data_IF_719276000531
#
_entry.id   IF_719276000531
#
_cell.length_a   1.000
_cell.length_b   1.000
_cell.length_c   1.000
_cell.angle_alpha   90.00
_cell.angle_beta   90.00
_cell.angle_gamma   90.00
#
_symmetry.space_group_name_H-M   'P 1'
#
loop_
_entity.id
_entity.type
_entity.pdbx_description
1 polymer ?
#
# COMPACT_ATOMS: atom_id res chain seq x y z
N UNK A 1 15.93 17.83 -6.84
CA UNK A 1 15.02 17.21 -5.70
C UNK A 1 14.97 15.23 -5.19
N UNK A 2 15.95 15.14 -3.69
CA UNK A 2 15.70 13.35 -3.58
C UNK A 2 14.84 12.95 -3.36
N UNK A 3 13.84 13.48 -4.14
CA UNK A 3 12.27 12.45 -4.00
C UNK A 3 12.41 11.55 -5.59
N UNK A 4 13.19 10.31 -6.09
CA UNK A 4 13.59 9.98 -7.01
C UNK A 4 13.64 8.58 -7.05
N UNK A 5 13.49 7.72 -8.13
CA UNK A 5 13.51 6.55 -8.00
C UNK A 5 14.84 5.89 -7.93
N UNK A 6 15.71 6.24 -8.09
CA UNK A 6 17.21 6.16 -7.08
C UNK A 6 17.17 6.10 -5.56
N UNK A 7 16.69 6.89 -5.00
CA UNK A 7 16.46 7.34 -3.70
C UNK A 7 16.28 6.18 -3.25
N UNK A 8 14.40 6.26 -3.53
CA UNK A 8 14.13 5.14 -3.33
C UNK A 8 14.25 3.55 -2.86
N UNK A 9 14.90 3.20 -4.41
CA UNK A 9 15.50 1.87 -4.58
C UNK A 9 16.62 1.64 -3.55
N UNK A 10 17.68 2.55 -3.20
CA UNK A 10 18.36 2.58 -2.23
C UNK A 10 17.87 1.87 -0.57
N UNK A 11 16.79 2.86 -0.08
CA UNK A 11 16.27 2.54 0.98
C UNK A 11 15.33 0.68 0.96
N UNK A 12 14.54 0.56 -0.64
CA UNK A 12 14.58 -1.15 -0.30
C UNK A 12 15.44 -1.73 -0.28
N UNK A 13 16.55 -1.50 -0.75
CA UNK A 13 17.87 -2.24 -0.47
C UNK A 13 18.11 -2.63 0.81
N UNK A 14 18.42 -1.69 1.31
CA UNK A 14 18.73 -2.01 2.72
C UNK A 14 17.89 -2.67 3.74
N UNK A 15 16.00 -1.97 3.47
CA UNK A 15 15.08 -2.36 4.59
C UNK A 15 14.87 -4.48 3.91
N UNK A 16 15.86 -4.77 2.86
CA UNK A 16 15.08 -6.32 2.41
C UNK A 16 16.82 -6.86 3.15
N UNK A 17 17.84 -6.40 3.05
CA UNK A 17 19.00 -6.66 4.30
C UNK A 17 18.24 -7.07 5.55
N UNK A 18 18.13 -5.77 6.31
CA UNK A 18 17.40 -5.83 7.39
C UNK A 18 16.34 -7.16 7.51
N UNK A 19 15.33 -7.20 6.72
CA UNK A 19 14.45 -8.60 7.01
C UNK A 19 15.53 -9.77 6.76
N UNK A 20 16.39 -10.10 6.12
CA UNK A 20 17.21 -11.24 5.65
C UNK A 20 18.22 -11.55 6.76
N UNK A 21 18.34 -10.49 7.05
CA UNK A 21 19.54 -10.93 8.50
C UNK A 21 18.72 -11.02 9.74
N UNK A 22 17.74 -10.13 10.39
CA UNK A 22 17.03 -10.56 10.92
C UNK A 22 15.79 -11.60 11.41
N UNK A 23 15.83 -12.46 10.26
CA UNK A 23 14.54 -13.26 9.75
C UNK A 23 13.65 -12.99 9.72
N UNK A 24 12.99 -11.71 9.72
CA UNK A 24 11.81 -11.27 9.62
C UNK A 24 10.83 -11.62 8.71
N UNK A 25 9.79 -11.94 8.67
CA UNK A 25 8.68 -12.78 7.98
C UNK A 25 7.77 -11.92 7.22
N UNK A 26 7.78 -10.08 7.75
CA UNK A 26 6.69 -9.54 7.38
C UNK A 26 7.51 -8.05 7.35
N UNK A 27 6.69 -6.99 5.97
CA UNK A 27 6.97 -5.50 6.65
C UNK A 27 5.43 -5.18 6.49
N UNK A 28 5.86 -4.21 7.29
CA UNK A 28 3.65 -3.12 7.35
C UNK A 28 4.22 -1.55 7.40
N UNK A 29 3.13 -1.03 7.04
CA UNK A 29 3.65 0.13 7.09
C UNK A 29 1.67 1.06 6.23
N UNK A 30 1.74 2.18 5.92
CA UNK A 30 0.67 2.73 5.04
C UNK A 30 1.11 3.13 4.00
N UNK A 31 -0.04 3.10 3.40
CA UNK A 31 0.27 4.06 2.10
C UNK A 31 -1.16 4.84 1.82
N UNK A 32 -1.34 6.25 1.21
CA UNK A 32 -1.97 7.54 1.58
C UNK A 32 -1.93 7.50 0.17
N UNK A 33 -3.76 7.97 0.36
CA UNK A 33 -4.30 8.18 -1.05
C UNK A 33 -4.46 10.03 -0.81
N UNK A 34 -4.56 10.60 -1.81
CA UNK A 34 -5.04 11.93 -1.53
C UNK A 34 -6.36 12.71 -1.25
N UNK A 35 -6.59 12.83 -0.18
CA UNK A 35 -8.36 13.55 -0.10
C UNK A 35 -8.93 14.39 -1.13
N UNK A 36 -7.55 15.25 -1.77
CA UNK A 36 -8.05 16.55 -2.89
C UNK A 36 -9.56 16.68 -3.04
N UNK A 37 -10.19 15.52 -3.48
CA UNK A 37 -11.31 15.19 -4.27
C UNK A 37 -12.29 14.80 -3.60
N UNK A 38 -12.53 15.14 -2.62
CA UNK A 38 -13.36 14.95 -1.46
C UNK A 38 -13.89 13.31 -1.22
N UNK A 39 -12.31 12.60 -1.74
CA UNK A 39 -12.56 11.28 -1.40
C UNK A 39 -13.00 10.27 -2.33
N UNK A 40 -13.16 10.58 -3.97
CA UNK A 40 -13.77 10.12 -4.95
C UNK A 40 -12.33 8.55 -4.71
N UNK A 41 -11.19 9.48 -5.18
CA UNK A 41 -10.11 8.24 -5.67
C UNK A 41 -10.02 7.72 -4.30
N UNK A 42 -9.74 7.79 -3.10
CA UNK A 42 -9.82 7.46 -2.12
C UNK A 42 -10.95 5.73 -1.89
N UNK A 43 -12.38 6.27 -2.23
CA UNK A 43 -12.94 5.19 -2.25
C UNK A 43 -12.78 4.20 -4.07
N UNK A 44 -12.53 4.74 -5.19
CA UNK A 44 -13.10 4.11 -6.25
C UNK A 44 -10.94 3.36 -6.10
N UNK A 45 -10.61 3.94 -5.74
CA UNK A 45 -9.28 2.79 -5.73
C UNK A 45 -9.47 1.43 -4.77
N UNK A 46 -10.13 1.92 -3.19
CA UNK A 46 -10.50 1.13 -2.50
C UNK A 46 -11.49 -0.18 -2.93
N UNK A 47 -12.64 0.14 -3.93
CA UNK A 47 -13.12 -1.15 -4.46
C UNK A 47 -12.52 -1.99 -5.15
N UNK A 48 -11.50 -1.34 -6.10
CA UNK A 48 -10.18 -2.29 -6.88
C UNK A 48 -9.01 -2.66 -6.00
N UNK A 49 -9.08 -2.55 -4.89
CA UNK A 49 -8.01 -2.84 -3.66
C UNK A 49 -8.95 -4.22 -3.08
N UNK A 50 -9.95 -4.05 -2.49
CA UNK A 50 -10.81 -5.00 -2.02
C UNK A 50 -10.99 -6.35 -2.84
N UNK A 51 -11.44 -6.33 -4.04
CA UNK A 51 -11.63 -7.17 -4.92
C UNK A 51 -10.54 -8.58 -5.11
N UNK A 52 -9.22 -7.69 -4.98
CA UNK A 52 -7.83 -8.50 -5.28
C UNK A 52 -6.71 -8.34 -4.25
N UNK A 53 -6.41 -7.45 -3.35
CA UNK A 53 -5.47 -7.33 -2.46
C UNK A 53 -5.78 -7.14 -1.28
N UNK A 54 -7.11 -7.44 -0.79
CA UNK A 54 -7.50 -8.19 0.65
C UNK A 54 -6.78 -8.86 1.36
N UNK A 55 -6.09 -8.61 2.47
CA UNK A 55 -5.71 -9.74 3.37
C UNK A 55 -6.86 -10.54 4.13
N UNK A 56 -6.67 -11.68 4.43
CA UNK A 56 -7.59 -12.81 5.15
C UNK A 56 -7.99 -12.16 6.84
N UNK A 57 -8.84 -12.66 6.99
CA UNK A 57 -10.21 -11.61 7.94
C UNK A 57 -9.08 -11.63 9.19
N UNK A 58 -8.28 -12.02 9.73
CA UNK A 58 -7.87 -11.76 11.30
C UNK A 58 -6.19 -10.96 11.09
N UNK A 59 -5.99 -11.00 9.79
CA UNK A 59 -4.89 -9.65 9.71
C UNK A 59 -5.32 -8.57 9.31
N UNK A 60 -6.85 -8.39 9.04
CA UNK A 60 -7.70 -7.34 8.99
C UNK A 60 -7.03 -5.99 10.16
N UNK A 61 -6.65 -4.69 9.99
CA UNK A 61 -7.13 -3.65 10.73
C UNK A 61 -8.32 -2.89 10.73
N UNK A 62 -9.43 -2.23 11.56
CA UNK A 62 -9.72 -1.41 11.90
C UNK A 62 -9.88 0.12 11.92
N UNK A 63 -10.08 0.96 11.29
CA UNK A 63 -9.88 2.19 10.90
C UNK A 63 -10.53 2.90 12.42
N UNK A 64 -9.40 3.65 12.97
CA UNK A 64 -10.23 4.44 13.83
C UNK A 64 -10.87 6.02 13.47
N UNK A 65 -10.48 6.19 12.45
CA UNK A 65 -11.58 7.23 11.93
C UNK A 65 -11.76 6.78 10.44
N UNK A 66 -12.94 5.89 10.24
CA UNK A 66 -12.85 5.44 8.88
C UNK A 66 -13.14 6.63 7.67
N UNK A 67 -13.20 6.61 6.17
CA UNK A 67 -13.53 7.76 5.45
C UNK A 67 -15.39 7.40 5.75
N UNK A 68 -15.96 8.71 5.48
CA UNK A 68 -17.19 9.30 5.56
C UNK A 68 -17.93 8.24 3.97
N UNK A 69 -19.20 7.77 4.39
CA UNK A 69 -19.67 7.07 2.84
C UNK A 69 -19.92 8.19 1.99
N UNK A 70 -19.52 7.81 0.56
CA UNK A 70 -19.83 7.92 -0.64
C UNK A 70 -20.02 7.40 -1.70
N UNK A 71 -21.53 7.34 -2.32
CA UNK A 71 -22.23 6.81 -2.93
C UNK A 71 -21.36 7.33 -4.52
N UNK A 72 -20.49 6.09 -4.92
CA UNK A 72 -20.18 6.66 -6.28
C UNK A 72 -20.36 5.34 -7.37
N UNK A 73 -20.48 6.00 -8.53
CA UNK A 73 -20.89 5.56 -9.38
C UNK A 73 -19.79 3.82 -10.54
N UNK A 74 -19.96 2.83 -10.27
CA UNK A 74 -19.36 2.17 -10.72
C UNK A 74 -18.04 2.37 -11.68
N UNK A 75 -18.28 3.02 -12.77
CA UNK A 75 -17.38 3.82 -13.43
C UNK A 75 -16.55 4.90 -13.16
N UNK A 76 -15.95 4.45 -12.22
CA UNK A 76 -14.80 5.81 -11.60
C UNK A 76 -13.81 5.87 -12.39
N UNK A 77 -13.06 6.53 -13.28
CA UNK A 77 -11.89 6.44 -13.49
C UNK A 77 -10.71 6.56 -12.40
N UNK A 78 -10.45 6.09 -12.06
CA UNK A 78 -9.32 5.61 -10.91
C UNK A 78 -8.17 5.79 -11.34
N UNK A 79 -6.97 6.23 -10.64
CA UNK A 79 -5.26 6.52 -10.85
C UNK A 79 -4.99 6.62 -9.85
N UNK A 80 -4.17 5.01 -9.86
CA UNK A 80 -3.59 4.59 -8.47
C UNK A 80 -2.42 5.46 -8.08
N UNK A 81 -1.81 5.52 -6.86
CA UNK A 81 -0.87 6.34 -6.93
C UNK A 81 0.50 5.21 -7.16
N UNK A 82 1.60 6.25 -7.16
CA UNK A 82 2.38 5.27 -8.05
C UNK A 82 3.19 4.43 -7.00
N UNK A 83 3.31 4.63 -5.67
CA UNK A 83 3.89 4.30 -4.35
C UNK A 83 3.00 3.29 -4.60
N UNK A 84 1.87 3.01 -4.14
CA UNK A 84 0.90 1.92 -3.42
C UNK A 84 0.50 1.03 -4.87
N UNK A 85 0.78 1.85 -5.93
CA UNK A 85 0.93 0.59 -7.13
C UNK A 85 2.44 -0.44 -7.17
N UNK A 86 3.11 0.56 -7.11
CA UNK A 86 4.31 -0.53 -6.84
C UNK A 86 4.18 -1.85 -5.63
N UNK A 87 3.79 -1.46 -4.21
CA UNK A 87 3.49 -2.01 -3.47
C UNK A 87 2.75 -3.44 -4.21
N UNK A 88 1.37 -3.11 -4.79
CA UNK A 88 0.87 -4.29 -4.77
C UNK A 88 1.28 -5.04 -6.23
N UNK A 89 2.52 -4.42 -6.75
CA UNK A 89 3.11 -5.24 -7.61
C UNK A 89 3.79 -6.31 -6.78
N UNK A 90 4.88 -5.62 -5.83
CA UNK A 90 5.52 -6.73 -5.05
C UNK A 90 5.13 -7.66 -4.17
N UNK A 91 3.53 -7.86 -4.21
CA UNK A 91 2.61 -8.73 -3.37
C UNK A 91 1.98 -8.00 -2.32
N UNK A 92 2.11 -7.09 -1.95
CA UNK A 92 1.53 -6.48 -0.95
C UNK A 92 0.22 -6.37 -0.75
N UNK A 93 -0.59 -6.82 0.31
CA UNK A 93 -2.13 -6.58 0.65
C UNK A 93 -2.07 -5.55 1.43
N UNK A 94 -3.84 -5.20 1.49
CA UNK A 94 -4.43 -4.48 2.28
C UNK A 94 -4.92 -4.77 2.90
N UNK A 95 -4.70 -4.27 4.12
CA UNK A 95 -5.35 -5.12 6.12
C UNK A 95 -6.56 -4.21 5.84
N UNK A 96 -7.65 -4.18 4.98
CA UNK A 96 -9.28 -3.26 5.58
C UNK A 96 -9.32 -1.66 5.14
N UNK A 97 -10.18 -1.05 5.80
CA UNK A 97 -10.88 0.13 4.86
C UNK A 97 -9.97 1.21 5.47
N UNK A 98 -9.14 2.05 4.86
CA UNK A 98 -8.23 3.37 4.97
C UNK A 98 -8.99 3.39 6.17
N UNK A 99 -7.85 4.59 6.63
CA UNK A 99 -8.00 5.57 7.93
C UNK A 99 -7.93 7.27 7.32
N UNK A 100 -9.26 7.85 7.56
CA UNK A 100 -8.88 9.30 7.15
C UNK A 100 -7.96 10.05 8.31
N UNK A 101 -6.72 10.89 7.33
CA UNK A 101 -5.67 11.46 8.32
C UNK A 101 -6.16 12.68 7.81
N UNK A 102 -6.41 13.61 8.62
CA UNK A 102 -7.07 15.28 8.34
C UNK A 102 -6.31 15.76 8.58
N UNK A 103 -5.13 15.44 9.35
CA UNK A 103 -4.14 16.52 9.39
C UNK A 103 -3.07 16.19 7.89
N UNK A 104 -3.18 15.22 7.28
CA UNK A 104 -2.06 15.24 6.03
C UNK A 104 -3.42 15.49 4.65
N UNK A 105 -4.56 15.77 4.96
CA UNK A 105 -5.74 15.36 3.97
C UNK A 105 -5.66 13.70 3.21
N UNK A 106 -5.16 12.98 3.67
CA UNK A 106 -5.06 11.64 3.19
C UNK A 106 -6.07 10.34 3.94
N UNK A 107 -6.00 9.54 2.99
CA UNK A 107 -6.59 8.36 3.30
C UNK A 107 -5.56 6.99 3.39
N UNK A 108 -5.63 6.83 4.66
CA UNK A 108 -4.22 5.67 4.85
C UNK A 108 -4.63 4.46 4.77
N UNK A 109 -4.03 3.65 3.60
CA UNK A 109 -4.79 2.30 3.59
C UNK A 109 -3.23 1.46 4.24
N UNK A 110 -3.74 0.66 5.53
CA UNK A 110 -2.81 -0.07 6.04
C UNK A 110 -2.06 -1.64 5.19
N UNK A 111 -1.03 -1.15 5.00
CA UNK A 111 -0.59 -2.46 4.22
C UNK A 111 0.71 -3.18 4.73
N UNK A 112 0.26 -4.88 4.10
CA UNK A 112 1.14 -5.60 4.72
C UNK A 112 1.69 -6.37 3.61
N UNK A 113 3.08 -6.95 3.94
CA UNK A 113 3.83 -7.27 2.55
C UNK A 113 4.39 -8.84 3.51
N UNK A 114 3.95 -10.15 2.79
CA UNK A 114 5.25 -11.00 3.44
C UNK A 114 6.26 -11.33 2.43
N UNK A 115 7.09 -11.83 3.24
CA UNK A 115 8.52 -12.03 2.37
C UNK A 115 8.82 -13.31 1.64
N UNK A 116 7.44 -14.17 1.75
CA UNK A 116 7.43 -15.05 0.85
C UNK A 116 6.77 -15.29 -0.22
N UNK A 117 6.16 -14.07 -0.30
CA UNK A 117 4.65 -13.68 -1.42
C UNK A 117 5.67 -12.45 -2.59
N UNK A 118 7.05 -12.05 -1.97
CA UNK A 118 7.61 -11.27 -2.89
C UNK A 118 8.16 -11.31 -4.53
N UNK A 119 7.13 -11.09 -5.40
CA UNK A 119 7.39 -11.18 -6.35
C UNK A 119 8.67 -11.12 -6.66
N UNK A 120 9.13 -12.52 -7.31
CA UNK A 120 10.96 -12.03 -7.73
C UNK A 120 11.38 -10.86 -8.75
N UNK A 121 10.50 -11.18 -9.60
CA UNK A 121 10.79 -9.83 -10.88
C UNK A 121 11.54 -8.58 -10.24
N UNK A 122 10.34 -7.99 -9.07
CA UNK A 122 10.03 -6.92 -8.77
C UNK A 122 10.91 -6.66 -7.62
N UNK A 123 11.16 -7.90 -6.88
CA UNK A 123 12.71 -7.71 -5.72
C UNK A 123 13.66 -7.87 -6.21
N UNK A 124 14.10 -7.78 -6.91
CA UNK A 124 15.42 -7.83 -8.33
C UNK A 124 15.06 -6.22 -8.65
N UNK A 125 14.52 -5.55 -8.51
CA UNK A 125 14.20 -4.59 -9.06
C UNK A 125 15.14 -3.35 -7.35
N UNK A 126 15.09 -4.49 -6.66
CA UNK A 126 15.18 -3.24 -5.03
C UNK A 126 16.31 -4.25 -4.55
N UNK A 127 17.08 -5.53 -5.32
CA UNK A 127 18.00 -5.80 -4.61
C UNK A 127 17.39 -6.96 -3.40
N UNK A 128 16.11 -6.76 -3.57
CA UNK A 128 16.04 -7.60 -2.09
C UNK A 128 16.15 -8.76 -2.09
N UNK A 129 17.56 -9.76 -2.06
CA UNK A 129 17.52 -11.07 -1.84
C UNK A 129 16.23 -12.01 -1.76
N UNK A 130 15.75 -12.77 -2.57
CA UNK A 130 14.96 -13.58 -2.41
C UNK A 130 15.77 -14.91 -1.83
#
# INVERSE_FOLDING_TARGET
>A
SYRNGGTIAVLWSELAEILNEGGYSYLMGCASIPMQDGGIQAHAIMQRLRERYLCNEHLRAEPKNPLPTLDLPNNVICEMPPLLKAYMRLGAKICGEPCWDEDFQVADVFILLKRDELCPRYARHFKAAV
#
